data_IF_425107956369
#
_entry.id   IF_425107956369
#
_cell.length_a   1.000
_cell.length_b   1.000
_cell.length_c   1.000
_cell.angle_alpha   90.00
_cell.angle_beta   90.00
_cell.angle_gamma   90.00
#
_symmetry.space_group_name_H-M   'P 1'
#
loop_
_entity.id
_entity.type
_entity.pdbx_description
1 polymer ?
#
# COMPACT_ATOMS: atom_id res chain seq x y z
N UNK A 1 -4.66 20.73 9.90
CA UNK A 1 -2.94 20.74 9.88
C UNK A 1 -2.77 20.87 8.24
N UNK A 2 -1.49 21.61 8.47
CA UNK A 2 -0.81 22.31 6.87
C UNK A 2 -0.89 20.80 5.74
N UNK A 3 -0.51 19.65 6.57
CA UNK A 3 -0.66 18.34 5.29
C UNK A 3 -2.37 18.05 4.97
N UNK A 4 -3.07 18.65 5.51
CA UNK A 4 -4.41 18.53 4.61
C UNK A 4 -4.52 19.39 4.27
N UNK A 5 -4.19 20.72 4.00
CA UNK A 5 -4.37 22.15 3.15
C UNK A 5 -3.54 21.88 1.57
N UNK A 6 -2.18 21.14 2.26
CA UNK A 6 -1.28 20.22 0.88
C UNK A 6 -2.17 19.26 0.27
N UNK A 7 -2.47 18.60 0.74
CA UNK A 7 -3.52 17.48 0.17
C UNK A 7 -4.90 18.58 -0.34
N UNK A 8 -5.46 19.05 0.26
CA UNK A 8 -6.41 19.49 -1.03
C UNK A 8 -5.99 20.53 -2.09
N UNK A 9 -4.71 20.85 -1.80
CA UNK A 9 -4.11 21.67 -3.11
C UNK A 9 -3.67 20.88 -3.93
N UNK A 10 -3.14 19.27 -3.91
CA UNK A 10 -2.28 17.89 -4.16
C UNK A 10 -4.21 17.71 -5.09
N UNK A 11 -4.97 17.41 -4.79
CA UNK A 11 -5.90 16.18 -4.95
C UNK A 11 -7.36 17.69 -5.43
N UNK A 12 -6.88 18.95 -5.83
CA UNK A 12 -8.02 19.65 -6.01
C UNK A 12 -9.59 19.81 -4.80
N UNK A 13 -9.27 19.41 -3.86
CA UNK A 13 -10.80 18.87 -3.41
C UNK A 13 -11.03 19.52 -2.34
N UNK A 14 -12.20 19.82 -1.98
CA UNK A 14 -12.83 20.01 -0.76
C UNK A 14 -12.08 19.90 0.57
N UNK A 15 -11.89 20.64 1.14
CA UNK A 15 -11.19 20.18 2.44
C UNK A 15 -11.60 18.87 3.11
N UNK A 16 -12.51 19.18 3.34
CA UNK A 16 -13.50 17.96 4.00
C UNK A 16 -13.29 16.64 3.51
N UNK A 17 -13.05 16.49 2.57
CA UNK A 17 -12.91 14.89 1.46
C UNK A 17 -11.36 14.92 2.05
N UNK A 18 -10.55 15.96 2.01
CA UNK A 18 -9.12 15.25 2.66
C UNK A 18 -9.03 14.52 4.16
N UNK A 19 -9.81 14.74 4.62
CA UNK A 19 -10.02 13.56 6.04
C UNK A 19 -9.89 12.30 6.10
N UNK A 20 -10.69 11.59 5.04
CA UNK A 20 -10.53 10.61 5.06
C UNK A 20 -10.17 9.94 3.84
N UNK A 21 -9.31 8.87 4.34
CA UNK A 21 -8.38 8.38 3.06
C UNK A 21 -8.99 7.40 2.16
N UNK A 22 -10.16 6.44 2.22
CA UNK A 22 -11.01 6.61 1.12
C UNK A 22 -11.49 7.36 -0.36
N UNK A 23 -11.59 8.58 0.68
CA UNK A 23 -12.00 9.86 -0.45
C UNK A 23 -10.49 10.08 -0.92
N UNK A 24 -9.33 10.19 -0.36
CA UNK A 24 -8.26 10.84 -1.31
C UNK A 24 -7.65 9.90 -2.31
N UNK A 25 -7.60 8.76 -2.16
CA UNK A 25 -7.64 7.53 -3.61
C UNK A 25 -8.32 7.65 -4.23
N UNK A 26 -9.94 7.60 -3.71
CA UNK A 26 -10.41 7.94 -5.10
C UNK A 26 -10.67 9.09 -6.06
N UNK A 27 -10.44 9.96 -5.19
CA UNK A 27 -10.57 11.83 -5.96
C UNK A 27 -9.13 11.52 -6.83
N UNK A 28 -7.98 10.80 -5.81
CA UNK A 28 -6.70 10.96 -7.10
C UNK A 28 -7.02 10.13 -8.61
N UNK A 29 -7.90 8.87 -8.34
CA UNK A 29 -8.13 8.35 -9.34
C UNK A 29 -8.88 8.98 -10.66
N UNK A 30 -10.19 9.37 -9.83
CA UNK A 30 -11.27 10.05 -10.58
C UNK A 30 -10.49 11.80 -11.57
N UNK A 31 -9.32 11.87 -11.11
CA UNK A 31 -8.88 13.31 -11.63
C UNK A 31 -7.65 13.22 -12.21
N UNK A 32 -6.72 11.83 -12.25
CA UNK A 32 -5.71 11.61 -13.07
C UNK A 32 -6.29 10.64 -13.96
N UNK A 33 -6.88 9.57 -13.93
CA UNK A 33 -6.45 7.96 -14.03
C UNK A 33 -8.08 8.17 -15.34
N UNK A 34 -8.64 9.38 -15.20
CA UNK A 34 -9.28 8.74 -16.74
C UNK A 34 -9.99 7.73 -17.11
N UNK A 35 -10.20 7.52 -15.80
CA UNK A 35 -10.83 6.52 -15.35
C UNK A 35 -11.97 5.69 -14.51
N UNK A 36 -13.12 5.23 -15.15
CA UNK A 36 -14.05 4.80 -14.23
C UNK A 36 -14.17 3.87 -12.93
N UNK A 37 -14.56 4.26 -11.82
CA UNK A 37 -14.42 3.64 -10.95
C UNK A 37 -15.06 1.95 -11.47
N UNK A 38 -14.21 0.68 -10.73
CA UNK A 38 -14.59 -0.24 -11.66
C UNK A 38 -15.94 -0.75 -10.62
N UNK A 39 -17.32 -0.38 -11.29
CA UNK A 39 -18.11 -0.42 -10.74
C UNK A 39 -18.76 -2.31 -10.59
N UNK A 40 -18.06 -2.67 -9.46
CA UNK A 40 -18.87 -4.05 -8.49
C UNK A 40 -20.39 -3.44 -7.83
N UNK A 41 -20.90 -4.72 -8.43
CA UNK A 41 -21.76 -4.64 -7.20
C UNK A 41 -21.53 -4.86 -5.84
N UNK A 42 -22.46 -4.01 -5.23
CA UNK A 42 -22.27 -4.47 -3.53
C UNK A 42 -22.44 -5.99 -3.13
N UNK A 43 -21.23 -6.29 -3.29
CA UNK A 43 -21.02 -7.71 -3.13
C UNK A 43 -21.67 -8.16 -1.34
N UNK A 44 -21.79 -9.60 -1.00
CA UNK A 44 -21.18 -9.88 -0.04
C UNK A 44 -19.61 -9.44 0.74
N UNK A 45 -19.52 -9.06 2.18
CA UNK A 45 -18.12 -8.93 2.34
C UNK A 45 -17.69 -9.92 3.18
N UNK A 46 -16.75 -9.86 2.03
CA UNK A 46 -15.70 -10.89 1.73
C UNK A 46 -14.39 -10.73 3.16
N UNK A 47 -14.76 -11.79 3.61
CA UNK A 47 -12.81 -11.70 4.62
C UNK A 47 -11.48 -12.15 3.89
N UNK A 48 -10.78 -11.55 4.19
CA UNK A 48 -9.06 -12.23 3.24
C UNK A 48 -8.44 -11.56 4.34
N UNK A 49 -7.16 -12.54 4.54
CA UNK A 49 -6.46 -11.94 5.53
C UNK A 49 -5.38 -10.74 5.14
N UNK A 50 -5.61 -10.32 6.13
CA UNK A 50 -5.06 -8.88 6.55
C UNK A 50 -3.09 -9.31 6.82
N UNK A 51 -2.76 -7.52 7.19
CA UNK A 51 -1.25 -8.02 8.16
C UNK A 51 -0.96 -8.79 8.69
N UNK A 52 -0.03 -9.60 8.59
CA UNK A 52 0.67 -10.09 9.79
C UNK A 52 1.70 -9.50 11.02
N UNK A 53 0.54 -9.87 11.77
CA UNK A 53 1.15 -9.74 13.39
C UNK A 53 1.72 -10.63 13.99
N UNK A 54 3.06 -10.45 14.41
CA UNK A 54 3.71 -11.40 15.43
C UNK A 54 3.09 -11.24 17.09
N UNK A 55 2.91 -12.01 17.49
CA UNK A 55 2.23 -12.12 19.23
C UNK A 55 3.27 -12.46 19.68
N UNK A 56 4.02 -11.85 20.60
CA UNK A 56 5.39 -12.33 21.31
C UNK A 56 4.79 -13.05 22.62
N UNK A 57 3.80 -13.00 22.74
CA UNK A 57 2.90 -14.02 24.38
C UNK A 57 2.95 -15.43 23.92
N UNK A 58 1.83 -15.25 22.08
CA UNK A 58 2.20 -17.15 22.05
C UNK A 58 3.25 -17.36 21.16
N UNK A 59 4.20 -16.90 21.33
CA UNK A 59 5.64 -17.19 20.61
C UNK A 59 6.91 -17.62 21.84
N UNK A 60 6.13 -16.95 22.85
CA UNK A 60 6.84 -17.37 24.48
C UNK A 60 8.19 -16.58 24.08
N UNK A 61 8.33 -15.33 23.24
CA UNK A 61 9.32 -14.20 23.04
C UNK A 61 8.91 -12.95 23.93
N UNK A 62 7.97 -12.82 24.46
CA UNK A 62 7.67 -11.92 25.53
C UNK A 62 8.71 -11.81 26.75
N UNK A 63 9.08 -10.44 26.80
CA UNK A 63 10.15 -9.89 28.29
C UNK A 63 11.07 -9.42 27.69
N UNK A 64 12.02 -9.00 28.67
CA UNK A 64 13.17 -7.75 28.39
C UNK A 64 14.60 -8.45 27.20
N UNK A 65 14.64 -7.78 26.48
CA UNK A 65 15.10 -8.43 25.33
C UNK A 65 16.32 -6.99 24.90
N UNK A 66 17.82 -7.33 25.36
CA UNK A 66 18.78 -6.61 25.35
C UNK A 66 19.79 -6.44 24.30
N UNK A 67 19.94 -5.77 23.16
CA UNK A 67 21.35 -5.76 21.82
C UNK A 67 20.13 -5.64 20.54
N UNK A 68 18.42 -5.20 20.90
CA UNK A 68 17.82 -5.43 19.80
C UNK A 68 17.86 -4.33 18.54
N UNK A 69 17.79 -4.98 17.26
CA UNK A 69 17.96 -4.37 16.19
C UNK A 69 16.64 -4.14 15.68
N UNK A 70 15.62 -3.28 15.14
CA UNK A 70 14.74 -2.86 14.42
C UNK A 70 14.76 -2.96 12.82
N UNK A 71 13.66 -3.49 12.41
CA UNK A 71 13.92 -3.29 10.69
C UNK A 71 12.48 -2.83 10.38
N UNK A 72 12.34 -1.82 9.29
CA UNK A 72 11.07 -1.15 8.64
C UNK A 72 10.85 -1.17 7.41
N UNK A 73 10.22 -1.64 6.56
CA UNK A 73 10.00 -1.79 5.11
C UNK A 73 9.72 -0.24 4.76
N UNK A 74 10.54 0.25 4.33
CA UNK A 74 9.64 1.77 3.32
C UNK A 74 8.81 1.27 2.42
N UNK A 75 7.45 1.90 2.78
CA UNK A 75 6.27 1.92 2.36
C UNK A 75 5.82 0.36 1.61
N UNK A 76 5.82 -0.83 2.88
CA UNK A 76 5.61 -1.72 2.52
C UNK A 76 4.44 -2.14 1.30
N UNK A 77 3.30 -1.78 1.71
CA UNK A 77 2.51 -1.93 0.62
C UNK A 77 2.56 -1.28 -0.82
N UNK A 78 2.53 0.03 -0.71
CA UNK A 78 2.67 0.49 -1.98
C UNK A 78 4.09 -0.03 -2.55
N UNK A 79 5.16 -0.71 -2.21
CA UNK A 79 6.05 -1.66 -3.02
C UNK A 79 5.46 -2.83 -3.42
N UNK A 80 4.92 -3.52 -2.81
CA UNK A 80 4.16 -4.85 -3.22
C UNK A 80 3.57 -4.84 -4.32
N UNK A 81 2.86 -3.42 -4.44
CA UNK A 81 1.79 -2.85 -5.82
C UNK A 81 2.94 -2.77 -7.00
N UNK A 82 3.74 -2.28 -6.81
CA UNK A 82 4.47 -2.00 -7.83
C UNK A 82 5.43 -3.56 -8.22
N UNK A 83 6.10 -4.48 -7.17
CA UNK A 83 6.48 -5.69 -7.62
C UNK A 83 6.03 -6.49 -7.86
N UNK A 84 4.95 -6.21 -7.79
CA UNK A 84 3.85 -7.29 -8.60
C UNK A 84 2.70 -6.95 -9.23
N UNK A 85 2.95 -5.84 -10.02
CA UNK A 85 1.92 -5.26 -10.72
C UNK A 85 0.70 -5.27 -10.81
N UNK A 86 0.29 -4.92 -9.40
CA UNK A 86 -1.28 -5.17 -8.21
C UNK A 86 -1.55 -3.94 -8.56
N UNK A 87 -2.63 -4.13 -9.61
CA UNK A 87 -3.71 -3.51 -10.43
C UNK A 87 -5.59 -3.83 -11.27
N UNK A 88 -6.73 -3.64 -11.13
CA UNK A 88 -7.48 -4.04 -11.86
C UNK A 88 -7.43 -4.51 -12.93
N UNK A 89 -6.87 -3.76 -13.51
CA UNK A 89 -6.60 -4.39 -15.28
C UNK A 89 -5.39 -5.07 -15.69
N UNK A 90 -4.65 -5.01 -14.41
CA UNK A 90 -3.92 -5.96 -14.87
C UNK A 90 -4.08 -7.43 -14.21
N UNK A 91 -4.93 -7.57 -13.53
CA UNK A 91 -5.33 -9.25 -13.28
C UNK A 91 -5.19 -10.20 -14.14
N UNK A 92 -5.01 -11.42 -14.18
CA UNK A 92 -4.85 -12.23 -15.42
C UNK A 92 -5.58 -13.75 -14.76
N UNK A 93 -6.04 -14.44 -15.39
CA UNK A 93 -6.67 -15.83 -15.15
C UNK A 93 -5.85 -17.43 -15.54
N UNK A 94 -4.79 -16.24 -17.00
CA UNK A 94 -3.33 -17.06 -16.91
C UNK A 94 -2.59 -17.34 -15.69
N UNK A 95 -1.87 -17.93 -15.64
CA UNK A 95 -0.79 -18.26 -14.47
C UNK A 95 0.38 -17.07 -15.48
N UNK A 96 1.43 -16.44 -14.86
CA UNK A 96 2.00 -15.21 -14.80
C UNK A 96 2.92 -15.35 -13.97
N UNK A 97 4.62 -14.90 -14.12
CA UNK A 97 5.35 -14.54 -13.47
C UNK A 97 5.27 -13.66 -11.73
N UNK A 98 4.36 -12.98 -12.56
CA UNK A 98 3.41 -12.18 -10.70
C UNK A 98 2.12 -12.94 -10.40
N UNK A 99 3.07 -14.33 -9.64
CA UNK A 99 1.90 -14.96 -8.77
C UNK A 99 1.72 -14.59 -7.36
N UNK A 100 0.54 -14.23 -6.58
CA UNK A 100 0.24 -14.25 -5.32
C UNK A 100 -0.51 -15.15 -4.47
N UNK A 101 -0.02 -16.08 -4.05
CA UNK A 101 -0.88 -16.79 -2.94
C UNK A 101 -1.39 -16.16 -1.90
N UNK A 102 -3.03 -15.41 -2.13
CA UNK A 102 -3.49 -15.05 -1.25
C UNK A 102 -4.15 -15.44 0.05
N UNK A 103 -4.37 -17.11 0.42
CA UNK A 103 -4.11 -17.61 1.13
C UNK A 103 -2.84 -18.02 2.17
N UNK A 104 -1.46 -17.40 2.19
CA UNK A 104 -0.49 -17.26 2.65
C UNK A 104 -0.84 -17.57 4.11
N UNK A 105 -0.66 -18.70 4.83
CA UNK A 105 -0.84 -18.89 6.28
C UNK A 105 0.41 -17.84 7.15
N UNK A 106 -0.29 -17.62 8.21
CA UNK A 106 0.26 -17.10 9.27
C UNK A 106 1.28 -17.44 9.99
N UNK A 107 1.11 -18.64 10.33
CA UNK A 107 2.71 -19.84 10.81
C UNK A 107 3.06 -20.27 9.33
N UNK A 108 4.21 -20.49 9.25
CA UNK A 108 5.76 -21.18 8.48
C UNK A 108 4.88 -22.66 8.24
N UNK A 109 3.76 -23.62 8.59
CA UNK A 109 4.37 -24.95 8.45
C UNK A 109 3.08 -25.79 8.20
N UNK A 110 1.97 -24.32 7.53
CA UNK A 110 0.68 -24.66 6.59
C UNK A 110 1.00 -24.10 5.44
N UNK A 111 1.10 -24.64 3.94
CA UNK A 111 1.36 -23.78 2.99
C UNK A 111 0.02 -25.02 1.76
N UNK A 112 -0.88 -25.72 2.58
CA UNK A 112 -1.95 -26.49 1.96
C UNK A 112 -3.24 -25.80 1.24
N UNK A 113 -3.84 -24.61 1.23
CA UNK A 113 -4.36 -24.32 0.19
C UNK A 113 -3.91 -22.44 -0.48
N UNK A 114 -3.95 -23.32 -1.45
CA UNK A 114 -3.55 -22.25 -2.73
C UNK A 114 -4.86 -21.37 -3.32
N UNK A 115 -4.68 -20.36 -3.11
CA UNK A 115 -5.70 -19.37 -3.94
C UNK A 115 -4.73 -18.68 -4.43
N UNK A 116 -4.57 -18.59 -5.83
CA UNK A 116 -3.02 -18.00 -6.32
C UNK A 116 -3.73 -16.72 -7.37
N UNK A 117 -3.34 -15.65 -7.45
CA UNK A 117 -3.88 -14.83 -8.06
C UNK A 117 -2.43 -13.80 -9.00
N UNK A 118 -3.25 -13.81 -10.42
CA UNK A 118 -1.64 -13.81 -11.59
C UNK A 118 -1.80 -12.27 -11.50
N UNK A 119 -0.96 -11.35 -11.97
CA UNK A 119 -0.82 -9.98 -12.30
C UNK A 119 -0.50 -10.03 -13.88
N UNK A 120 -0.10 -9.48 -14.57
CA UNK A 120 -0.14 -9.53 -16.24
C UNK A 120 1.42 -8.68 -16.30
N UNK A 121 2.32 -8.95 -16.98
CA UNK A 121 3.90 -8.35 -16.99
C UNK A 121 4.46 -7.42 -17.98
N UNK A 122 3.35 -7.21 -18.84
CA UNK A 122 3.62 -6.83 -20.36
C UNK A 122 3.48 -5.29 -20.54
N UNK A 123 2.20 -4.90 -19.02
CA UNK A 123 2.40 -3.39 -18.84
C UNK A 123 1.61 -2.44 -17.68
N UNK A 124 2.72 -2.02 -17.18
CA UNK A 124 2.42 -1.37 -16.15
C UNK A 124 1.11 -0.96 -15.55
N UNK A 125 0.51 -1.24 -14.88
CA UNK A 125 -0.71 -1.25 -14.17
C UNK A 125 -1.00 0.44 -13.51
N UNK A 126 -1.83 1.09 -13.68
CA UNK A 126 -2.62 2.00 -12.91
C UNK A 126 -2.24 2.22 -11.42
N UNK A 127 -1.98 1.27 -10.65
CA UNK A 127 -2.17 1.52 -8.89
C UNK A 127 -0.79 1.53 -9.26
N UNK A 128 0.44 0.96 -10.15
CA UNK A 128 1.92 0.81 -9.39
C UNK A 128 2.26 1.98 -9.95
N UNK A 129 1.47 2.54 -11.19
CA UNK A 129 2.43 3.55 -11.80
C UNK A 129 1.67 4.62 -11.42
N UNK A 130 0.45 5.00 -10.63
CA UNK A 130 0.43 6.09 -9.68
C UNK A 130 1.41 5.93 -8.52
N UNK A 131 1.73 5.15 -8.11
CA UNK A 131 2.51 4.89 -6.81
C UNK A 131 3.92 5.45 -7.31
N UNK A 132 4.50 5.30 -8.21
CA UNK A 132 5.55 4.83 -8.79
C UNK A 132 5.74 7.11 -9.37
N UNK A 133 4.66 7.54 -9.63
CA UNK A 133 4.68 8.97 -9.75
C UNK A 133 5.13 9.60 -8.37
N UNK A 134 3.57 9.33 -7.63
CA UNK A 134 3.91 9.79 -6.17
C UNK A 134 5.37 9.67 -5.35
N UNK A 135 5.92 8.41 -5.57
CA UNK A 135 7.16 7.91 -5.00
C UNK A 135 7.94 9.30 -5.37
N UNK A 136 8.43 9.55 -6.94
CA UNK A 136 9.03 10.42 -7.45
C UNK A 136 8.90 11.58 -6.59
N UNK A 137 7.02 12.10 -6.74
CA UNK A 137 7.16 13.90 -5.78
C UNK A 137 7.65 13.68 -5.10
N UNK A 138 7.31 12.64 -3.90
CA UNK A 138 7.41 12.73 -2.50
C UNK A 138 9.10 12.97 -2.40
N UNK A 139 10.03 12.26 -3.17
CA UNK A 139 11.25 12.64 -3.34
C UNK A 139 11.81 13.51 -3.12
N UNK A 140 11.30 14.29 -4.57
CA UNK A 140 11.37 15.91 -5.32
C UNK A 140 11.14 16.31 -3.57
N UNK A 141 10.02 16.62 -3.01
CA UNK A 141 9.95 17.42 -2.04
C UNK A 141 10.45 17.16 -0.19
N UNK A 142 11.08 15.68 -0.41
CA UNK A 142 12.29 15.40 0.42
C UNK A 142 13.67 16.39 0.29
N UNK A 143 13.86 16.28 -1.16
CA UNK A 143 14.97 16.79 -1.54
C UNK A 143 14.91 18.72 -1.35
N UNK A 144 13.57 19.18 -1.32
CA UNK A 144 13.64 20.73 -1.17
C UNK A 144 13.63 20.84 0.39
N UNK A 145 12.96 19.92 0.96
CA UNK A 145 13.03 20.08 2.58
C UNK A 145 14.26 20.06 2.77
N UNK A 146 15.13 19.11 2.64
CA UNK A 146 16.56 19.35 3.39
C UNK A 146 17.82 20.57 2.37
N UNK A 147 16.74 21.07 1.48
CA UNK A 147 17.93 22.37 0.74
C UNK A 147 16.68 23.96 1.44
N UNK A 148 15.81 23.48 2.39
CA UNK A 148 15.38 24.88 2.61
C UNK A 148 16.22 25.35 3.06
N UNK A 149 16.20 27.15 3.42
CA UNK A 149 17.01 27.62 3.40
C UNK A 149 16.39 28.30 5.00
N UNK A 150 14.87 28.46 5.00
CA UNK A 150 14.41 29.31 6.05
C UNK A 150 13.42 27.94 6.73
N UNK A 151 13.09 28.26 8.09
CA UNK A 151 12.14 27.24 8.34
C UNK A 151 10.69 27.44 8.12
N UNK A 152 10.08 28.60 7.76
CA UNK A 152 8.93 28.07 6.86
C UNK A 152 9.10 27.49 5.08
N UNK A 153 9.62 27.54 4.88
CA UNK A 153 10.71 26.70 3.28
C UNK A 153 10.55 25.25 3.91
N UNK A 154 10.94 25.26 5.08
CA UNK A 154 11.01 23.45 5.54
C UNK A 154 9.85 22.78 6.13
N UNK A 155 8.67 23.88 6.40
CA UNK A 155 7.62 23.42 7.05
C UNK A 155 6.75 23.05 5.71
N UNK A 156 6.97 23.82 4.72
CA UNK A 156 5.83 23.51 3.76
C UNK A 156 6.17 22.32 2.78
N UNK A 157 7.66 22.32 2.68
CA UNK A 157 7.92 21.16 1.92
C UNK A 157 7.47 19.92 2.35
N UNK A 158 7.85 19.84 4.01
CA UNK A 158 7.90 18.64 4.75
C UNK A 158 6.29 18.00 4.87
N UNK A 159 5.29 19.17 4.99
CA UNK A 159 3.88 19.16 4.31
C UNK A 159 3.44 18.50 3.12
N UNK A 160 3.97 19.01 2.72
CA UNK A 160 4.24 18.43 1.01
C UNK A 160 4.00 17.02 0.82
N UNK A 161 5.37 16.69 1.56
CA UNK A 161 6.06 15.30 1.28
C UNK A 161 5.05 14.47 2.58
N UNK A 162 4.60 14.88 3.34
CA UNK A 162 3.85 14.27 4.20
C UNK A 162 2.33 14.04 3.70
N UNK A 163 1.21 14.86 2.83
CA UNK A 163 0.40 14.73 2.12
C UNK A 163 0.76 13.34 0.87
N UNK A 164 1.51 13.88 0.39
CA UNK A 164 1.68 12.61 -0.70
C UNK A 164 2.20 11.15 0.24
N UNK A 165 3.00 11.04 0.88
CA UNK A 165 2.58 9.86 2.51
C UNK A 165 1.38 9.31 2.29
N UNK A 166 0.05 9.96 2.92
CA UNK A 166 -0.67 10.20 2.94
C UNK A 166 -2.12 9.41 1.87
N UNK A 167 -1.69 10.29 1.09
CA UNK A 167 -2.30 9.61 0.22
C UNK A 167 -1.98 8.47 -0.77
N UNK A 168 -0.83 8.09 -0.92
CA UNK A 168 -0.27 6.81 -1.24
C UNK A 168 -0.82 5.60 -0.68
N UNK A 169 -0.79 5.91 0.90
CA UNK A 169 -1.23 5.03 2.02
C UNK A 169 -2.99 4.90 1.61
N UNK A 170 -3.47 6.17 1.39
CA UNK A 170 -4.55 5.49 0.91
C UNK A 170 -5.02 4.68 -0.02
N UNK A 171 -4.36 4.34 -0.97
CA UNK A 171 -4.33 3.43 -1.79
C UNK A 171 -4.83 1.96 -1.54
N UNK A 172 -3.86 1.72 -0.69
CA UNK A 172 -4.88 -0.03 -0.09
C UNK A 172 -6.46 0.14 0.41
N UNK A 173 -6.63 1.74 1.23
CA UNK A 173 -8.04 1.45 1.76
C UNK A 173 -8.94 1.92 1.15
N UNK A 174 -8.57 2.32 -0.42
CA UNK A 174 -9.74 2.44 -1.42
C UNK A 174 -9.93 0.64 -2.05
N UNK A 175 -9.27 -0.21 -2.11
CA UNK A 175 -8.95 -1.41 -2.75
C UNK A 175 -9.74 -2.35 -1.47
N UNK A 176 -9.91 -2.33 -0.35
CA UNK A 176 -10.00 -2.87 0.97
C UNK A 176 -11.27 -2.66 1.22
N UNK A 177 -11.54 -1.42 0.88
CA UNK A 177 -13.26 -0.58 1.81
C UNK A 177 -14.47 -1.31 0.56
N UNK A 178 -15.00 -2.16 1.03
CA UNK A 178 -15.92 -2.61 0.02
C UNK A 178 -17.14 -2.08 -0.45
N UNK A 179 -17.75 -1.06 0.36
CA UNK A 179 -18.50 0.01 -0.20
C UNK A 179 -18.33 0.96 -1.58
N UNK A 180 -16.68 0.84 -1.55
CA UNK A 180 -16.45 1.91 -2.20
C UNK A 180 -16.64 1.31 -3.68
N UNK A 181 -16.51 2.07 -4.65
CA UNK A 181 -16.61 1.70 -5.74
C UNK A 181 -15.13 1.31 -6.76
N UNK A 182 -13.97 1.81 -6.11
CA UNK A 182 -12.86 0.85 -6.46
C UNK A 182 -12.59 -0.42 -5.69
N UNK A 183 -13.26 -1.11 -4.88
CA UNK A 183 -13.13 -1.59 -3.71
C UNK A 183 -12.56 -3.14 -4.73
N UNK A 184 -12.16 -3.91 -4.86
CA UNK A 184 -11.54 -5.35 -5.01
C UNK A 184 -10.69 -5.80 -4.03
N UNK A 185 -11.34 -7.55 -3.56
CA UNK A 185 -10.95 -8.43 -2.71
C UNK A 185 -9.78 -8.88 -2.87
N UNK A 186 -9.85 -9.37 -4.39
CA UNK A 186 -8.40 -9.59 -4.98
C UNK A 186 -7.30 -8.27 -4.68
N UNK A 187 -7.44 -7.61 -5.24
CA UNK A 187 -6.45 -6.99 -4.99
C UNK A 187 -6.05 -6.16 -3.94
N UNK A 188 -6.68 -6.29 -2.48
CA UNK A 188 -6.59 -5.94 -1.38
C UNK A 188 -5.86 -7.26 -0.77
N UNK A 189 -5.98 -8.60 -1.08
CA UNK A 189 -5.62 -9.41 0.13
C UNK A 189 -4.25 -9.65 -0.68
N UNK A 190 -4.48 -9.36 -2.23
CA UNK A 190 -2.88 -9.71 -2.91
C UNK A 190 -1.89 -8.92 -2.10
N UNK A 191 -2.28 -7.67 -2.28
CA UNK A 191 -1.21 -6.70 -1.50
C UNK A 191 -0.82 -7.32 -0.05
N UNK A 192 -1.59 -7.38 0.63
CA UNK A 192 -1.78 -8.09 1.99
C UNK A 192 -0.93 -9.42 2.29
N UNK A 193 -1.62 -10.34 1.64
CA UNK A 193 -0.16 -11.36 1.20
C UNK A 193 1.16 -11.02 0.69
N UNK A 194 1.47 -10.12 -0.24
CA UNK A 194 2.64 -9.81 -0.82
C UNK A 194 3.85 -9.44 0.30
N UNK A 195 2.74 -8.69 1.43
CA UNK A 195 3.55 -8.01 2.26
C UNK A 195 3.77 -8.81 3.38
N UNK A 196 2.98 -9.99 3.93
CA UNK A 196 3.31 -10.64 4.45
C UNK A 196 4.26 -11.43 4.57
N UNK A 197 4.42 -12.33 2.48
CA UNK A 197 5.55 -12.79 2.29
C UNK A 197 6.69 -11.82 2.24
N UNK A 198 7.23 -10.61 2.32
CA UNK A 198 8.17 -10.01 2.00
C UNK A 198 9.05 -10.14 3.49
N UNK A 199 7.34 -9.67 4.83
CA UNK A 199 8.36 -9.63 5.50
C UNK A 199 8.57 -11.30 6.36
N UNK A 200 7.99 -12.22 6.31
CA UNK A 200 8.70 -14.05 6.39
C UNK A 200 9.91 -14.01 5.54
N UNK A 201 10.51 -13.56 4.35
CA UNK A 201 11.74 -14.01 3.99
C UNK A 201 12.76 -12.42 4.49
N UNK A 202 12.22 -11.38 5.26
CA UNK A 202 12.87 -10.49 5.81
C UNK A 202 13.76 -11.56 6.94
N UNK A 203 12.57 -12.09 7.94
CA UNK A 203 12.88 -12.74 8.82
C UNK A 203 13.67 -13.97 8.82
N UNK A 204 13.38 -14.84 7.52
CA UNK A 204 14.49 -16.23 7.41
C UNK A 204 15.73 -15.39 6.95
N UNK A 205 16.05 -14.79 6.28
CA UNK A 205 17.62 -14.14 6.08
C UNK A 205 18.20 -13.04 7.30
N UNK A 206 17.56 -12.59 8.19
CA UNK A 206 17.52 -12.74 10.00
C UNK A 206 18.20 -13.33 10.30
N UNK A 207 17.51 -14.79 10.37
CA UNK A 207 17.84 -16.17 10.96
C UNK A 207 18.91 -16.88 10.40
N UNK A 208 19.10 -16.75 9.25
CA UNK A 208 20.49 -17.12 8.72
C UNK A 208 21.80 -16.25 9.16
N UNK A 209 21.64 -15.01 9.81
CA UNK A 209 22.95 -14.52 10.20
C UNK A 209 23.67 -14.69 11.38
#
# INVERSE_FOLDING_TARGET
>A
SESVIALQRLLKAPFEACFYASNMGGIYFMRNAWWKAPTGEKGERVNYEGAMIYDPLSEGTNGLHIGVAAFDFAQLYPSMMIARNISWETKSKEPTEFAVNILTPRDFSDVTKEDIRYFKTDKLGLLPKAVLELKALRDDYKRKMKQAETKEEHIKWNSNQLAVKRLMASFYGITAYQEFGWADVDIAASITASAREAIRCAAFKVMEL
#
